data_IF_316033452939
#
_entry.id   IF_316033452939
#
_cell.length_a   1.000
_cell.length_b   1.000
_cell.length_c   1.000
_cell.angle_alpha   90.00
_cell.angle_beta   90.00
_cell.angle_gamma   90.00
#
_symmetry.space_group_name_H-M   'P 1'
#
loop_
_entity.id
_entity.type
_entity.pdbx_description
1 polymer ?
#
# COMPACT_ATOMS: atom_id res chain seq x y z
N UNK A 1 27.77 68.42 9.88
CA UNK A 1 26.79 68.32 9.45
C UNK A 1 26.65 67.24 8.24
N UNK A 2 26.60 66.22 8.33
CA UNK A 2 26.31 65.23 8.82
C UNK A 2 27.06 63.68 7.90
N UNK A 3 28.07 62.58 8.93
CA UNK A 3 28.73 61.50 8.09
C UNK A 3 27.66 60.69 7.68
N UNK A 4 28.26 59.82 6.84
CA UNK A 4 27.41 58.52 6.60
C UNK A 4 28.76 58.01 5.95
N UNK A 5 29.48 57.03 6.23
CA UNK A 5 30.43 55.67 5.22
C UNK A 5 29.73 54.81 5.21
N UNK A 6 29.66 53.94 4.51
CA UNK A 6 29.36 52.55 4.32
C UNK A 6 30.40 51.97 4.12
N UNK A 7 31.25 51.51 4.85
CA UNK A 7 32.48 50.84 4.89
C UNK A 7 31.32 49.50 5.54
N UNK A 8 31.53 48.17 5.24
CA UNK A 8 29.71 47.24 4.86
C UNK A 8 30.62 45.71 4.74
N UNK A 9 31.71 45.46 4.89
CA UNK A 9 32.36 44.39 4.38
C UNK A 9 31.38 42.42 5.45
N UNK A 10 30.53 42.26 4.30
CA UNK A 10 29.08 41.53 5.24
C UNK A 10 30.45 40.16 4.33
N UNK A 11 30.87 39.79 5.62
CA UNK A 11 31.76 38.04 5.33
C UNK A 11 30.54 37.18 5.61
N UNK A 12 29.71 36.21 4.50
CA UNK A 12 29.00 35.38 4.20
C UNK A 12 29.48 34.08 5.35
N UNK A 13 28.65 33.93 6.80
CA UNK A 13 28.72 32.52 6.99
C UNK A 13 28.66 31.28 6.23
N UNK A 14 29.67 30.94 5.65
CA UNK A 14 29.31 29.16 5.20
C UNK A 14 28.90 28.21 5.96
N UNK A 15 27.57 28.32 6.21
CA UNK A 15 26.79 27.00 6.80
C UNK A 15 26.32 26.10 5.61
N UNK A 16 26.95 25.55 5.38
CA UNK A 16 26.97 24.44 4.51
C UNK A 16 26.56 22.96 5.76
N UNK A 17 24.97 22.39 6.10
CA UNK A 17 25.28 21.26 7.00
C UNK A 17 25.85 20.57 6.64
N UNK A 18 27.09 19.54 7.03
CA UNK A 18 27.27 18.52 7.23
C UNK A 18 26.98 17.82 6.25
N UNK A 19 27.60 17.39 5.19
CA UNK A 19 26.60 16.12 4.71
C UNK A 19 27.05 14.81 5.37
N UNK A 20 25.80 14.36 6.01
CA UNK A 20 25.25 12.98 6.73
C UNK A 20 26.79 11.96 6.38
N UNK A 21 27.15 11.40 6.92
CA UNK A 21 27.87 10.09 5.86
C UNK A 21 26.81 8.86 5.89
N UNK A 22 27.16 8.45 4.52
CA UNK A 22 26.17 7.57 3.82
C UNK A 22 25.96 6.34 5.08
N UNK A 23 25.27 5.88 5.47
CA UNK A 23 24.43 5.06 6.21
C UNK A 23 24.88 3.84 5.38
N UNK A 24 25.92 2.88 5.70
CA UNK A 24 25.90 1.93 5.19
C UNK A 24 24.71 0.81 4.92
N UNK A 25 24.36 0.21 4.03
CA UNK A 25 22.57 0.00 3.67
C UNK A 25 22.32 -1.21 5.07
N UNK A 26 23.53 -1.67 5.67
CA UNK A 26 23.62 -3.28 6.56
C UNK A 26 22.53 -2.68 7.20
N UNK A 27 22.33 -1.66 8.16
CA UNK A 27 22.16 -1.26 9.33
C UNK A 27 20.10 -1.32 9.36
N UNK A 28 19.96 -1.53 8.10
CA UNK A 28 18.31 -1.00 7.59
C UNK A 28 17.48 -2.31 7.86
N UNK A 29 18.58 -3.15 6.99
CA UNK A 29 18.07 -4.88 7.10
C UNK A 29 17.53 -5.52 8.12
N UNK A 30 18.28 -4.80 9.37
CA UNK A 30 18.00 -6.03 10.96
C UNK A 30 16.58 -5.34 11.03
N UNK A 31 15.85 -4.18 11.04
CA UNK A 31 14.90 -3.84 11.36
C UNK A 31 13.55 -3.80 10.83
N UNK A 32 14.25 -4.50 9.48
CA UNK A 32 12.52 -4.79 8.67
C UNK A 32 11.47 -5.86 9.31
N UNK A 33 10.54 -5.60 8.70
CA UNK A 33 9.67 -6.31 9.30
C UNK A 33 9.43 -7.80 8.31
N UNK A 34 9.01 -9.35 9.39
CA UNK A 34 9.25 -10.31 9.07
C UNK A 34 8.73 -10.73 7.37
N UNK A 35 7.65 -10.10 7.54
CA UNK A 35 7.44 -10.14 6.00
C UNK A 35 7.99 -10.07 4.79
N UNK A 36 8.86 -8.97 4.77
CA UNK A 36 9.57 -8.43 3.94
C UNK A 36 11.25 -9.74 4.22
N UNK A 37 11.16 -9.82 5.02
CA UNK A 37 12.35 -10.80 5.23
C UNK A 37 12.12 -12.35 4.24
N UNK A 38 10.37 -12.33 4.84
CA UNK A 38 9.87 -13.82 3.89
C UNK A 38 10.22 -13.66 2.63
N UNK A 39 9.57 -12.75 2.39
CA UNK A 39 9.89 -12.23 0.66
C UNK A 39 11.21 -12.39 0.25
N UNK A 40 12.30 -12.00 0.47
CA UNK A 40 13.61 -11.63 -0.16
C UNK A 40 14.06 -12.96 0.00
N UNK A 41 13.69 -13.81 1.16
CA UNK A 41 14.29 -15.46 1.35
C UNK A 41 13.60 -15.91 0.13
N UNK A 42 12.42 -16.23 -0.44
CA UNK A 42 11.65 -16.60 -1.66
C UNK A 42 12.50 -16.15 -2.80
N UNK A 43 12.63 -14.84 -2.82
CA UNK A 43 13.43 -14.06 -4.25
C UNK A 43 15.00 -14.92 -4.10
N UNK A 44 15.71 -15.07 -2.88
CA UNK A 44 16.40 -16.35 -3.57
C UNK A 44 16.61 -16.97 -3.43
N UNK A 45 15.29 -17.68 -3.25
CA UNK A 45 15.11 -19.61 -3.76
C UNK A 45 14.92 -19.28 -4.89
N UNK A 46 14.49 -18.39 -5.87
CA UNK A 46 14.08 -18.19 -7.41
C UNK A 46 12.89 -18.29 -7.75
N UNK A 47 11.56 -17.03 -6.69
CA UNK A 47 10.71 -17.18 -6.62
C UNK A 47 10.79 -15.63 -7.48
N UNK A 48 10.18 -15.68 -9.35
CA UNK A 48 10.26 -14.31 -10.12
C UNK A 48 8.97 -13.29 -9.15
N UNK A 49 7.94 -13.92 -8.72
CA UNK A 49 7.18 -13.29 -7.97
C UNK A 49 8.08 -12.14 -6.87
N UNK A 50 8.56 -12.52 -5.80
CA UNK A 50 9.43 -12.38 -4.95
C UNK A 50 9.99 -11.56 -5.71
N UNK A 51 10.83 -12.20 -6.63
CA UNK A 51 12.22 -10.79 -6.62
C UNK A 51 11.58 -9.66 -7.53
N UNK A 52 10.81 -9.56 -8.33
CA UNK A 52 10.06 -8.24 -8.51
C UNK A 52 9.63 -7.84 -7.25
N UNK A 53 8.60 -8.25 -6.70
CA UNK A 53 8.34 -7.56 -4.87
C UNK A 53 9.87 -7.09 -4.11
N UNK A 54 11.05 -8.01 -4.45
CA UNK A 54 12.05 -7.17 -3.55
C UNK A 54 12.20 -6.14 -4.37
N UNK A 55 12.51 -5.69 -5.55
CA UNK A 55 12.89 -4.48 -6.28
C UNK A 55 12.08 -3.40 -5.91
N UNK A 56 10.82 -3.95 -5.65
CA UNK A 56 9.55 -3.19 -5.61
C UNK A 56 9.86 -2.27 -3.32
N UNK A 57 10.13 -3.33 -2.86
CA UNK A 57 10.72 -2.95 -1.45
C UNK A 57 11.52 -2.14 -1.09
N UNK A 58 12.29 -2.42 -1.46
CA UNK A 58 13.81 -1.73 -1.98
C UNK A 58 13.39 -0.26 -2.04
N UNK A 59 12.73 0.30 -3.27
CA UNK A 59 12.28 1.04 -3.69
C UNK A 59 11.27 2.11 -2.30
N UNK A 60 10.25 1.38 -1.85
CA UNK A 60 9.44 1.95 -0.89
C UNK A 60 10.74 2.32 0.46
N UNK A 61 11.49 1.28 0.46
CA UNK A 61 12.46 1.50 1.75
C UNK A 61 13.60 2.63 1.35
N UNK A 62 13.88 2.69 0.32
CA UNK A 62 14.80 4.18 0.16
C UNK A 62 13.35 5.11 0.03
N UNK A 63 12.37 5.78 0.10
CA UNK A 63 11.85 6.18 0.53
C UNK A 63 11.30 6.71 1.90
N UNK A 64 11.32 5.50 2.54
CA UNK A 64 11.10 5.48 3.98
C UNK A 64 12.28 6.17 4.80
N UNK A 65 13.40 5.65 4.20
CA UNK A 65 14.70 5.86 4.58
C UNK A 65 15.03 7.82 4.73
N UNK A 66 14.27 7.97 3.61
CA UNK A 66 14.51 9.41 3.07
C UNK A 66 13.56 10.20 3.72
N UNK A 67 12.81 9.40 4.29
CA UNK A 67 11.51 10.83 4.84
C UNK A 67 11.85 10.58 6.89
N UNK A 68 13.36 10.16 6.78
CA UNK A 68 13.52 9.99 8.35
C UNK A 68 12.22 8.90 9.12
N UNK A 69 11.42 8.13 8.50
CA UNK A 69 10.33 7.75 9.15
C UNK A 69 10.66 5.74 9.68
N UNK A 70 10.82 5.14 10.69
CA UNK A 70 11.07 3.83 10.90
C UNK A 70 10.35 2.92 9.66
N UNK A 71 11.18 1.97 9.83
CA UNK A 71 10.41 1.09 8.75
C UNK A 71 9.84 0.08 9.53
N UNK A 72 8.55 0.12 9.23
CA UNK A 72 7.10 -0.49 9.89
C UNK A 72 6.67 -1.12 8.93
N UNK A 73 5.44 -2.11 9.28
CA UNK A 73 4.60 -2.56 8.57
C UNK A 73 3.13 -1.82 8.18
N UNK A 74 3.34 0.00 8.20
CA UNK A 74 2.46 0.27 8.11
C UNK A 74 3.28 1.34 7.14
N UNK A 75 4.81 1.57 7.23
CA UNK A 75 5.31 2.23 6.60
C UNK A 75 5.37 1.94 5.14
N UNK A 76 5.78 0.06 4.74
CA UNK A 76 5.23 -0.40 3.87
C UNK A 76 4.48 -0.68 3.37
N UNK A 77 3.13 -1.11 3.94
CA UNK A 77 1.31 -0.97 3.26
C UNK A 77 1.25 0.67 2.95
N UNK A 78 1.75 1.63 3.68
CA UNK A 78 0.95 2.87 2.85
C UNK A 78 2.17 3.23 1.78
N UNK A 79 3.55 2.65 1.89
CA UNK A 79 4.10 3.08 0.62
C UNK A 79 4.09 1.86 -1.09
N UNK A 80 3.09 0.76 -0.51
CA UNK A 80 2.88 0.07 -1.46
C UNK A 80 1.45 0.61 -2.12
N UNK A 81 0.77 1.02 -1.03
CA UNK A 81 -0.15 1.44 -1.80
C UNK A 81 -0.46 2.91 -2.32
N UNK A 82 0.47 3.52 -2.17
CA UNK A 82 0.79 4.94 -2.68
C UNK A 82 1.45 4.95 -4.38
N UNK A 83 2.91 4.12 -4.32
CA UNK A 83 3.48 3.24 -5.53
C UNK A 83 2.06 2.66 -6.79
N UNK A 84 1.18 2.10 -5.95
CA UNK A 84 0.35 1.33 -6.62
C UNK A 84 -0.73 2.51 -7.47
N UNK A 85 -1.46 3.15 -6.87
CA UNK A 85 -1.86 4.48 -6.86
C UNK A 85 -1.62 5.49 -8.02
N UNK A 86 -0.44 5.58 -8.58
CA UNK A 86 0.48 5.68 -9.84
C UNK A 86 -0.13 5.01 -10.48
N UNK A 87 -0.15 4.08 -10.86
CA UNK A 87 -0.99 3.11 -12.15
C UNK A 87 0.98 2.80 -12.51
N UNK A 88 1.42 1.83 -11.90
CA UNK A 88 2.85 1.17 -12.21
C UNK A 88 2.09 0.10 -13.47
N UNK A 89 2.68 -0.45 -14.26
CA UNK A 89 2.94 -1.41 -15.57
C UNK A 89 2.70 -2.43 -14.08
N UNK A 90 1.50 -3.55 -15.41
CA UNK A 90 1.22 -4.94 -14.72
C UNK A 90 1.89 -5.65 -13.73
N UNK A 91 3.23 -5.79 -14.54
CA UNK A 91 3.86 -6.59 -13.44
C UNK A 91 4.49 -6.07 -12.33
N UNK A 92 4.95 -4.46 -11.65
CA UNK A 92 4.70 -3.76 -10.82
C UNK A 92 3.63 -4.15 -10.25
N UNK A 93 2.61 -3.84 -10.67
CA UNK A 93 1.15 -3.57 -10.27
C UNK A 93 1.07 -5.15 -9.38
N UNK A 94 1.39 -6.03 -9.73
CA UNK A 94 1.05 -7.69 -8.90
C UNK A 94 2.45 -7.71 -7.94
N UNK A 95 3.58 -6.81 -8.35
CA UNK A 95 4.72 -6.92 -6.80
C UNK A 95 4.19 -6.43 -5.73
N UNK A 96 3.41 -5.42 -6.17
CA UNK A 96 2.96 -4.44 -5.24
C UNK A 96 1.74 -4.82 -4.23
N UNK A 97 0.80 -5.48 -5.01
CA UNK A 97 -0.08 -6.43 -4.68
C UNK A 97 0.09 -7.49 -3.79
N UNK A 98 1.18 -8.51 -3.85
CA UNK A 98 1.70 -9.02 -3.13
C UNK A 98 2.54 -8.29 -2.32
N UNK A 99 3.25 -7.33 -2.16
CA UNK A 99 3.71 -6.71 -0.93
C UNK A 99 2.44 -6.42 -0.31
N UNK A 100 1.29 -5.51 -0.29
CA UNK A 100 0.20 -4.84 0.17
C UNK A 100 -0.53 -6.44 1.31
N UNK A 101 -0.53 -7.57 0.32
CA UNK A 101 -1.16 -8.59 0.65
C UNK A 101 -0.46 -9.43 2.22
N UNK A 102 1.13 -9.26 2.21
CA UNK A 102 2.12 -9.33 3.30
C UNK A 102 1.88 -8.64 3.93
N UNK A 103 1.68 -7.28 3.53
CA UNK A 103 2.06 -6.46 5.01
C UNK A 103 0.38 -6.63 5.34
N UNK A 104 -0.70 -6.18 5.18
CA UNK A 104 -1.80 -6.30 5.79
C UNK A 104 -2.07 -7.12 7.21
N UNK A 105 -1.74 -8.45 7.39
CA UNK A 105 -1.77 -9.04 8.58
C UNK A 105 -0.82 -8.38 9.44
N UNK A 106 0.28 -8.07 8.94
CA UNK A 106 1.27 -7.53 9.88
C UNK A 106 0.84 -6.50 10.48
N UNK A 107 0.16 -5.14 9.65
CA UNK A 107 -0.15 -3.97 9.88
C UNK A 107 -1.44 -3.53 10.84
N UNK A 108 -1.25 -2.84 12.31
CA UNK A 108 -2.19 -2.70 12.90
C UNK A 108 -3.88 -2.33 12.14
N UNK A 109 -4.82 -3.10 12.10
CA UNK A 109 -6.44 -2.93 11.68
C UNK A 109 -6.73 -1.59 11.90
N UNK A 110 -6.42 -0.17 13.06
CA UNK A 110 -6.72 0.66 12.86
C UNK A 110 -6.14 1.82 11.98
N UNK A 111 -4.66 1.41 11.28
CA UNK A 111 -3.91 1.80 10.40
C UNK A 111 -4.53 1.14 8.79
N UNK A 112 -4.94 0.07 8.81
CA UNK A 112 -5.47 -0.44 7.59
C UNK A 112 -6.79 -0.02 7.62
N UNK A 113 -7.42 0.23 8.53
CA UNK A 113 -8.49 0.67 8.09
C UNK A 113 -8.97 2.84 7.83
N UNK A 114 -7.75 3.33 8.39
CA UNK A 114 -7.47 4.62 8.34
C UNK A 114 -6.98 4.70 6.71
N UNK A 115 -6.35 3.75 5.77
CA UNK A 115 -6.08 3.73 4.63
C UNK A 115 -6.76 3.30 3.71
N UNK A 116 -7.86 2.26 4.19
CA UNK A 116 -8.40 1.07 3.20
C UNK A 116 -9.03 1.81 1.96
N UNK A 117 -9.71 3.76 1.89
CA UNK A 117 -10.25 4.23 0.73
C UNK A 117 -8.86 4.52 -0.42
N UNK A 118 -7.57 4.88 0.75
CA UNK A 118 -6.48 5.34 -0.38
C UNK A 118 -6.11 3.74 -1.13
N UNK A 119 -6.08 2.60 -0.44
CA UNK A 119 -6.24 1.10 -0.85
C UNK A 119 -7.19 0.62 -1.90
N UNK A 120 -8.54 1.33 -1.83
CA UNK A 120 -9.55 0.91 -2.63
C UNK A 120 -9.55 1.98 -3.93
N UNK A 121 -8.81 3.08 -3.68
CA UNK A 121 -8.57 3.76 -5.15
C UNK A 121 -7.37 3.40 -5.83
N UNK A 122 -6.36 2.77 -5.38
CA UNK A 122 -4.88 2.36 -5.78
C UNK A 122 -5.38 0.87 -6.14
N UNK A 123 -6.25 0.16 -5.79
CA UNK A 123 -6.65 -1.22 -6.06
C UNK A 123 -7.47 -0.85 -7.18
N UNK A 124 -7.96 -0.04 -7.22
CA UNK A 124 -9.39 0.41 -8.82
C UNK A 124 -8.23 1.01 -9.92
N UNK A 125 -7.19 1.25 -9.42
CA UNK A 125 -5.99 1.40 -11.02
C UNK A 125 -5.69 0.29 -11.44
N UNK A 126 -5.26 -0.86 -10.63
CA UNK A 126 -4.91 -2.47 -11.51
C UNK A 126 -6.38 -3.26 -11.51
N UNK A 127 -7.26 -2.66 -11.40
CA UNK A 127 -8.47 -3.25 -11.40
C UNK A 127 -9.16 -2.59 -13.17
N UNK A 128 -8.56 -1.73 -13.53
CA UNK A 128 -8.53 -1.34 -15.00
C UNK A 128 -7.40 -1.56 -15.77
N UNK A 129 -7.03 -2.20 -15.88
CA UNK A 129 -6.08 -3.67 -16.38
C UNK A 129 -6.80 -3.88 -17.30
N UNK A 130 -5.70 -4.27 -18.89
CA UNK A 130 -6.87 -5.19 -19.79
C UNK A 130 -7.09 -6.30 -19.37
N UNK A 131 -8.40 -6.81 -20.43
CA UNK A 131 -9.29 -7.74 -19.74
C UNK A 131 -8.52 -9.10 -19.58
N UNK A 132 -7.17 -9.23 -20.12
CA UNK A 132 -6.29 -10.36 -20.68
C UNK A 132 -5.57 -10.50 -19.36
N UNK A 133 -5.39 -9.86 -18.22
CA UNK A 133 -5.06 -9.82 -17.10
C UNK A 133 -5.44 -10.59 -16.21
N UNK A 134 -6.46 -11.79 -15.76
CA UNK A 134 -7.52 -12.36 -15.16
C UNK A 134 -6.95 -12.33 -13.91
N UNK A 135 -5.59 -12.99 -13.82
CA UNK A 135 -4.32 -12.66 -12.53
C UNK A 135 -3.97 -12.09 -11.53
N UNK A 136 -3.88 -10.69 -12.14
CA UNK A 136 -3.83 -9.18 -11.68
C UNK A 136 -5.24 -8.94 -10.61
N UNK A 137 -6.31 -9.32 -11.74
CA UNK A 137 -7.64 -8.64 -11.15
C UNK A 137 -8.05 -9.72 -10.20
N UNK A 138 -7.63 -11.21 -10.15
CA UNK A 138 -7.62 -12.10 -8.79
C UNK A 138 -7.43 -11.27 -7.37
N UNK A 139 -5.98 -10.98 -7.56
CA UNK A 139 -5.28 -10.36 -6.69
C UNK A 139 -5.37 -9.00 -6.07
N UNK A 140 -5.58 -8.10 -7.39
CA UNK A 140 -6.65 -7.25 -6.59
C UNK A 140 -7.49 -7.18 -5.68
N UNK A 141 -8.56 -7.85 -6.28
CA UNK A 141 -10.02 -8.09 -5.54
C UNK A 141 -9.75 -9.14 -4.13
N UNK A 142 -8.53 -9.99 -4.55
CA UNK A 142 -7.92 -10.81 -3.00
C UNK A 142 -7.47 -9.75 -2.06
N UNK A 143 -6.52 -8.95 -2.61
CA UNK A 143 -6.33 -7.38 -1.51
C UNK A 143 -7.09 -7.10 -1.27
N UNK A 144 -8.29 -6.03 -1.48
CA UNK A 144 -9.52 -5.85 -1.09
C UNK A 144 -10.19 -6.54 0.19
N UNK A 145 -9.92 -7.61 -0.28
CA UNK A 145 -10.75 -8.64 0.86
C UNK A 145 -10.33 -8.97 1.77
N UNK A 146 -8.59 -8.97 1.76
CA UNK A 146 -8.23 -9.07 2.93
C UNK A 146 -7.86 -7.99 3.51
N UNK A 147 -7.55 -6.67 2.92
CA UNK A 147 -8.15 -5.72 4.03
C UNK A 147 -9.16 -5.11 4.35
N UNK A 148 -10.29 -5.40 4.07
CA UNK A 148 -11.50 -5.25 4.33
C UNK A 148 -11.95 -6.09 5.34
N UNK A 149 -11.39 -7.49 5.52
CA UNK A 149 -11.61 -8.31 6.59
C UNK A 149 -10.19 -8.06 7.91
N UNK A 150 -9.41 -7.20 7.73
CA UNK A 150 -8.65 -6.67 8.68
C UNK A 150 -9.00 -5.16 9.02
N UNK A 151 -9.65 -4.63 8.25
CA UNK A 151 -10.26 -3.25 8.60
C UNK A 151 -11.31 -3.26 9.78
N UNK A 152 -12.31 -4.47 9.39
CA UNK A 152 -13.66 -4.66 10.41
C UNK A 152 -12.83 -5.82 11.76
N UNK A 153 -11.81 -6.24 11.40
CA UNK A 153 -11.17 -7.03 12.76
C UNK A 153 -10.70 -5.81 13.56
N UNK A 154 -10.41 -4.02 13.53
CA UNK A 154 -10.26 -3.16 14.56
C UNK A 154 -10.98 -3.23 15.53
N UNK A 155 -12.54 -3.64 15.90
CA UNK A 155 -13.56 -3.77 16.46
C UNK A 155 -14.39 -2.61 16.03
N UNK A 156 -15.37 -2.26 17.17
CA UNK A 156 -16.41 -1.48 17.63
C UNK A 156 -16.13 0.25 16.93
N UNK A 157 -15.83 0.01 15.75
CA UNK A 157 -16.41 1.87 15.31
C UNK A 157 -15.58 2.10 13.65
N UNK A 158 -14.71 0.97 13.68
CA UNK A 158 -13.88 0.62 11.65
C UNK A 158 -15.79 0.27 11.16
N UNK A 159 -15.47 1.20 10.44
CA UNK A 159 -16.71 1.86 9.40
C UNK A 159 -16.29 2.09 8.11
N UNK A 160 -15.28 1.17 7.23
CA UNK A 160 -14.92 1.20 6.15
C UNK A 160 -16.11 1.60 5.12
N UNK A 161 -15.38 2.83 4.20
CA UNK A 161 -16.26 3.31 3.71
C UNK A 161 -17.06 2.65 1.99
N UNK A 162 -17.96 2.88 1.85
CA UNK A 162 -19.23 2.70 0.75
C UNK A 162 -17.95 2.45 -0.79
N UNK A 163 -17.36 3.06 -0.68
CA UNK A 163 -16.37 3.13 -1.91
C UNK A 163 -15.64 1.83 -2.51
N UNK A 164 -15.58 0.73 -1.72
CA UNK A 164 -15.20 -0.35 -1.67
C UNK A 164 -15.66 -1.43 -2.30
N UNK A 165 -17.07 -1.51 -2.01
CA UNK A 165 -18.14 -2.29 -3.03
C UNK A 165 -18.22 -2.07 -4.25
N UNK A 166 -17.94 -0.30 -4.80
CA UNK A 166 -17.97 -0.22 -6.03
C UNK A 166 -17.16 -0.41 -6.86
N UNK A 167 -15.51 -0.96 -7.00
CA UNK A 167 -15.21 -1.50 -7.75
C UNK A 167 -15.21 -3.10 -8.44
N UNK A 168 -15.60 -3.73 -7.25
CA UNK A 168 -16.15 -5.43 -7.15
C UNK A 168 -17.62 -5.53 -8.18
N UNK A 169 -18.41 -4.76 -7.83
CA UNK A 169 -19.56 -4.97 -8.67
C UNK A 169 -19.31 -5.47 -10.00
N UNK A 170 -18.57 -4.30 -10.68
CA UNK A 170 -18.10 -4.24 -11.69
C UNK A 170 -17.72 -5.71 -12.56
N UNK A 171 -17.22 -6.57 -11.96
CA UNK A 171 -16.78 -8.45 -11.94
C UNK A 171 -17.46 -9.52 -11.44
N UNK A 172 -18.62 -8.94 -10.49
CA UNK A 172 -19.87 -10.14 -10.30
C UNK A 172 -20.64 -10.53 -11.94
N UNK A 173 -20.14 -9.56 -13.08
CA UNK A 173 -20.51 -10.13 -14.35
C UNK A 173 -19.60 -10.87 -15.18
N UNK A 174 -18.08 -10.48 -14.65
CA UNK A 174 -17.38 -10.66 -15.99
C UNK A 174 -17.31 -12.37 -16.21
N UNK A 175 -17.28 -12.13 -17.75
CA UNK A 175 -17.07 -13.31 -18.37
C UNK A 175 -16.53 -14.39 -17.91
N UNK A 176 -15.00 -14.38 -16.95
CA UNK A 176 -13.87 -14.85 -16.86
C UNK A 176 -14.69 -15.82 -15.63
N UNK A 177 -14.95 -17.27 -15.65
CA UNK A 177 -15.38 -17.47 -14.05
C UNK A 177 -14.64 -17.25 -12.69
N UNK A 178 -13.12 -17.40 -13.11
CA UNK A 178 -12.10 -17.63 -11.74
C UNK A 178 -12.09 -16.03 -11.40
N UNK A 179 -12.59 -14.97 -12.27
CA UNK A 179 -12.25 -12.68 -11.97
C UNK A 179 -13.63 -13.29 -11.54
N UNK A 180 -14.98 -13.75 -11.99
CA UNK A 180 -15.83 -13.36 -11.24
C UNK A 180 -16.44 -14.35 -10.05
N UNK A 181 -16.13 -15.33 -9.75
CA UNK A 181 -15.65 -16.45 -8.55
C UNK A 181 -14.91 -15.27 -7.24
N UNK A 182 -14.00 -14.77 -7.82
CA UNK A 182 -13.26 -14.23 -6.27
C UNK A 182 -14.12 -12.73 -6.10
N UNK A 183 -14.66 -12.18 -7.41
CA UNK A 183 -15.58 -10.76 -7.16
C UNK A 183 -16.84 -11.07 -6.02
N UNK A 184 -17.64 -12.51 -6.48
CA UNK A 184 -18.80 -12.65 -5.59
C UNK A 184 -17.66 -12.81 -4.09
N UNK A 185 -16.72 -13.44 -3.67
CA UNK A 185 -16.05 -14.06 -2.85
C UNK A 185 -15.70 -12.73 -2.21
N UNK A 186 -15.16 -11.73 -2.87
CA UNK A 186 -14.71 -10.71 -2.04
C UNK A 186 -16.20 -9.34 -1.46
N UNK A 187 -16.95 -9.49 -2.22
CA UNK A 187 -18.09 -8.79 -2.34
C UNK A 187 -18.67 -9.32 -1.14
N UNK A 188 -19.14 -10.92 -0.68
CA UNK A 188 -19.56 -11.69 -0.05
C UNK A 188 -18.91 -11.42 1.56
N UNK A 189 -17.73 -11.09 1.34
CA UNK A 189 -16.97 -10.92 2.48
C UNK A 189 -17.31 -9.48 3.49
N UNK A 190 -17.01 -8.71 2.04
CA UNK A 190 -17.49 -6.81 2.47
C UNK A 190 -18.96 -7.15 3.17
N UNK A 191 -19.99 -7.57 2.58
CA UNK A 191 -21.25 -7.57 3.19
C UNK A 191 -21.40 -8.45 4.27
N UNK A 192 -20.85 -9.46 4.37
CA UNK A 192 -20.85 -10.11 5.82
C UNK A 192 -20.11 -9.49 6.97
N UNK A 193 -18.99 -8.64 6.64
CA UNK A 193 -18.00 -8.13 7.86
C UNK A 193 -19.27 -7.10 7.71
N UNK A 194 -19.57 -6.05 7.14
CA UNK A 194 -20.45 -4.94 7.22
C UNK A 194 -21.84 -5.33 7.80
N UNK A 195 -22.28 -6.05 7.95
CA UNK A 195 -23.39 -6.42 8.47
C UNK A 195 -23.14 -6.98 9.88
N UNK A 196 -21.81 -7.33 10.41
CA UNK A 196 -21.92 -7.63 11.60
C UNK A 196 -21.25 -6.62 12.32
N UNK A 197 -20.90 -5.71 11.39
CA UNK A 197 -20.19 -4.34 12.13
C UNK A 197 -21.43 -3.43 12.34
N UNK A 198 -22.58 -3.51 11.71
CA UNK A 198 -23.74 -2.27 11.76
C UNK A 198 -23.72 -1.26 10.63
N UNK A 199 -22.24 -1.52 9.89
CA UNK A 199 -22.09 -0.82 8.92
C UNK A 199 -23.17 -0.69 7.92
N UNK A 200 -24.27 -0.27 8.25
CA UNK A 200 -25.45 0.77 7.46
C UNK A 200 -24.71 1.23 6.27
N UNK A 201 -23.74 2.40 6.10
CA UNK A 201 -23.86 3.11 4.97
C UNK A 201 -23.02 1.99 3.46
N UNK A 202 -22.43 1.11 4.34
CA UNK A 202 -21.29 0.24 3.58
C UNK A 202 -22.78 -0.65 3.15
N UNK A 203 -24.15 -1.23 3.53
CA UNK A 203 -24.91 -2.25 3.06
C UNK A 203 -26.21 -1.39 1.87
N UNK A 204 -26.43 0.11 2.93
CA UNK A 204 -26.82 0.61 1.60
C UNK A 204 -26.97 1.14 -0.10
N UNK A 205 -25.87 0.97 0.00
CA UNK A 205 -25.36 0.49 -1.63
C UNK A 205 -25.68 -0.85 -2.17
N UNK A 206 -26.57 -1.39 -1.78
CA UNK A 206 -27.02 -2.58 -2.67
C UNK A 206 -28.87 -2.09 -2.70
N UNK A 207 -29.13 -1.30 -1.61
CA UNK A 207 -30.48 -0.47 -2.02
C UNK A 207 -30.73 0.19 -3.31
#
# INVERSE_FOLDING_TARGET
>A
SSRFGWDGSASLPSLAPPCGRPRTPEGAMEADPAFVKEIDAKAVKGDEACKAATVCLQAIRSVICSNLAAPSPAAYFAGAAAALQRGPPPATAAALLLVLRKAIPATPASAVCARLNDLAAAVGVALKAPPEDGALIRQALGCLMAATDAAYGAGAGARPNRKVLKPIFAFLGDARAPVRHQAELTATVVVKRAAAAGDQQTLDFAS
#
